data_IF_681049265426
#
_entry.id   IF_681049265426
#
_cell.length_a   1.000
_cell.length_b   1.000
_cell.length_c   1.000
_cell.angle_alpha   90.00
_cell.angle_beta   90.00
_cell.angle_gamma   90.00
#
_symmetry.space_group_name_H-M   'P 1'
#
loop_
_entity.id
_entity.type
_entity.pdbx_description
1 polymer ?
#
# COMPACT_ATOMS: atom_id res chain seq x y z
N UNK A 1 -7.59 -12.08 -0.64
CA UNK A 1 -6.82 -11.57 -1.72
C UNK A 1 -5.52 -12.39 -2.63
N UNK A 2 -4.61 -12.16 -3.63
CA UNK A 2 -4.07 -12.94 -4.19
C UNK A 2 -2.74 -12.45 -5.05
N UNK A 3 -2.40 -12.95 -6.31
CA UNK A 3 -0.71 -12.44 -6.45
C UNK A 3 -0.33 -11.20 -6.82
N UNK A 4 -1.56 -10.48 -7.09
CA UNK A 4 -1.23 -8.85 -7.35
C UNK A 4 -1.02 -8.21 -5.95
N UNK A 5 -1.29 -8.41 -4.82
CA UNK A 5 -1.42 -8.01 -3.91
C UNK A 5 -0.79 -7.79 -2.90
N UNK A 6 -0.22 -6.73 -2.55
CA UNK A 6 1.07 -6.87 -1.28
C UNK A 6 -0.18 -7.04 -0.28
N UNK A 7 0.32 -8.23 0.88
CA UNK A 7 0.05 -8.47 1.52
C UNK A 7 0.36 -7.97 3.01
N UNK A 8 1.87 -7.45 2.94
CA UNK A 8 2.08 -6.90 4.41
C UNK A 8 3.30 -6.13 3.70
N UNK A 9 3.65 -4.95 4.32
CA UNK A 9 4.86 -3.97 4.13
C UNK A 9 4.72 -3.08 5.52
N UNK A 10 6.36 -3.62 6.13
CA UNK A 10 6.60 -2.59 7.00
C UNK A 10 8.06 -2.89 7.11
N UNK A 11 8.68 -1.30 7.40
CA UNK A 11 9.81 -1.10 8.17
C UNK A 11 9.93 -1.00 9.47
N UNK A 12 11.03 -1.60 9.66
CA UNK A 12 11.47 -1.11 11.47
C UNK A 12 11.56 0.20 11.68
N UNK A 13 11.64 0.67 12.71
CA UNK A 13 11.45 1.93 13.12
C UNK A 13 12.63 2.69 12.86
N UNK A 14 13.76 2.70 13.10
CA UNK A 14 14.89 3.28 13.14
C UNK A 14 15.64 3.21 11.50
N UNK A 15 14.90 2.42 11.29
CA UNK A 15 15.28 2.09 9.53
C UNK A 15 14.58 3.05 8.44
N UNK A 16 13.32 3.44 8.93
CA UNK A 16 12.11 4.46 8.34
C UNK A 16 12.81 5.67 7.78
N UNK A 17 12.10 6.38 6.85
CA UNK A 17 12.89 7.28 5.79
C UNK A 17 13.94 7.72 4.99
N UNK A 18 14.44 6.58 5.13
CA UNK A 18 15.70 5.76 4.40
C UNK A 18 15.77 5.58 3.45
N UNK A 19 14.57 5.82 2.64
CA UNK A 19 13.96 5.15 1.24
C UNK A 19 13.79 3.76 0.90
N UNK A 20 13.90 3.00 2.27
CA UNK A 20 13.59 1.38 1.77
C UNK A 20 12.41 0.87 1.73
N UNK A 21 11.19 1.74 2.63
CA UNK A 21 9.80 1.43 2.07
C UNK A 21 9.99 1.63 0.54
N UNK A 22 10.39 2.91 -0.25
CA UNK A 22 10.26 2.95 -1.78
C UNK A 22 10.09 1.82 -2.49
N UNK A 23 11.96 1.66 -1.57
CA UNK A 23 12.64 0.46 -2.61
C UNK A 23 11.87 -1.45 -3.06
N UNK A 24 11.44 -1.24 -1.38
CA UNK A 24 10.46 -2.38 -1.80
C UNK A 24 9.08 -2.11 -2.30
N UNK A 25 8.60 -1.35 -2.23
CA UNK A 25 7.19 -1.11 -3.39
C UNK A 25 7.81 -1.34 -4.89
N UNK A 26 8.57 -0.69 -5.20
CA UNK A 26 9.27 -0.36 -5.96
C UNK A 26 9.75 -1.88 -6.75
N UNK A 27 10.16 -2.76 -5.98
CA UNK A 27 10.25 -3.90 -6.41
C UNK A 27 8.83 -4.56 -6.42
N UNK A 28 7.88 -4.31 -5.64
CA UNK A 28 6.71 -5.67 -5.79
C UNK A 28 5.96 -4.38 -6.84
N UNK A 29 6.32 -3.92 -7.45
CA UNK A 29 5.82 -3.00 -8.86
C UNK A 29 6.28 -3.36 -9.73
N UNK A 30 7.81 -4.23 -9.83
CA UNK A 30 8.42 -4.74 -11.01
C UNK A 30 7.94 -5.93 -11.92
N UNK A 31 7.32 -6.03 -12.98
CA UNK A 31 6.79 -6.87 -13.89
C UNK A 31 5.45 -6.90 -13.52
N UNK A 32 5.03 -6.10 -12.81
CA UNK A 32 3.66 -5.85 -12.72
C UNK A 32 2.94 -4.91 -13.75
N UNK A 33 1.48 -5.46 -14.42
CA UNK A 33 0.86 -4.09 -14.70
C UNK A 33 -0.33 -3.10 -13.63
N UNK A 34 -0.76 -4.05 -12.34
CA UNK A 34 -0.95 -3.46 -11.43
C UNK A 34 -0.43 -4.04 -10.14
N UNK A 35 -0.30 -3.45 -9.38
CA UNK A 35 -0.42 -4.05 -7.93
C UNK A 35 -1.50 -3.28 -6.79
N UNK A 36 -2.53 -3.94 -5.69
CA UNK A 36 -3.31 -3.68 -4.76
C UNK A 36 -2.50 -3.81 -3.57
N UNK A 37 -2.35 -2.68 -2.45
CA UNK A 37 -2.36 -2.82 -1.16
C UNK A 37 -3.76 -2.28 -0.38
N UNK A 38 -3.83 -2.52 0.94
CA UNK A 38 -4.42 -1.91 1.92
C UNK A 38 -4.02 -1.36 3.12
N UNK A 39 -4.38 -0.40 3.52
CA UNK A 39 -3.96 0.23 4.99
C UNK A 39 -5.63 0.76 5.86
N UNK A 40 -5.34 0.76 6.94
CA UNK A 40 -6.61 1.31 7.90
C UNK A 40 -6.94 2.86 7.49
N UNK A 41 -7.91 2.93 7.56
CA UNK A 41 -7.97 4.64 7.62
C UNK A 41 -7.03 5.82 8.46
N UNK A 42 -6.94 5.12 10.27
CA UNK A 42 -6.11 5.01 10.67
C UNK A 42 -4.47 5.31 10.70
N UNK A 43 -4.31 4.39 9.66
CA UNK A 43 -3.27 4.79 8.99
C UNK A 43 -2.12 5.63 8.42
N UNK A 44 -1.86 6.93 8.79
CA UNK A 44 -1.95 8.03 8.15
C UNK A 44 -0.66 8.06 7.45
N UNK A 45 0.22 7.49 8.06
CA UNK A 45 1.49 7.25 7.45
C UNK A 45 1.62 6.56 6.09
N UNK A 46 1.00 5.17 5.99
CA UNK A 46 0.36 4.13 4.91
C UNK A 46 0.19 4.97 3.63
N UNK A 47 -1.20 5.57 4.12
CA UNK A 47 -2.21 6.07 3.41
C UNK A 47 -1.35 7.46 2.64
N UNK A 48 -0.36 8.64 3.06
CA UNK A 48 0.61 9.40 2.67
C UNK A 48 1.58 8.67 1.80
N UNK A 49 1.98 7.73 2.42
CA UNK A 49 3.21 7.05 1.37
C UNK A 49 2.60 6.67 0.18
N UNK A 50 1.23 5.78 0.24
CA UNK A 50 1.17 5.07 -0.85
C UNK A 50 0.43 6.07 -1.59
N UNK A 51 0.03 7.13 -1.51
CA UNK A 51 -0.34 8.42 -1.98
C UNK A 51 0.60 9.28 -2.51
N UNK A 52 1.71 9.29 -2.17
CA UNK A 52 3.04 9.91 -2.91
C UNK A 52 4.02 8.84 -3.69
N UNK A 53 3.65 8.14 -3.33
CA UNK A 53 4.38 6.52 -4.42
C UNK A 53 3.54 6.52 -5.45
N UNK A 54 2.43 6.81 -5.48
CA UNK A 54 1.63 7.15 -7.03
C UNK A 54 0.68 5.76 -7.27
N UNK A 55 -0.01 5.74 -6.01
CA UNK A 55 -0.97 4.94 -5.43
C UNK A 55 -2.35 5.56 -5.35
N UNK A 56 -3.39 5.28 -6.18
CA UNK A 56 -4.66 5.77 -5.89
C UNK A 56 -5.68 5.40 -4.90
N UNK A 57 -6.61 5.86 -4.11
CA UNK A 57 -7.79 4.95 -3.62
C UNK A 57 -8.71 4.50 -4.35
N UNK A 58 -9.32 3.33 -4.01
CA UNK A 58 -10.04 2.53 -4.76
C UNK A 58 -11.18 2.48 -4.17
N UNK A 59 -12.01 1.21 -3.15
CA UNK A 59 -12.42 1.26 -2.63
C UNK A 59 -12.07 1.83 -1.09
N UNK A 60 -13.28 2.14 -0.08
CA UNK A 60 -13.27 2.33 1.51
C UNK A 60 -13.93 0.88 1.86
N UNK A 61 -13.86 0.08 2.21
CA UNK A 61 -14.77 -1.16 3.42
C UNK A 61 -14.37 -0.92 4.22
N UNK A 62 -15.22 -1.20 5.53
CA UNK A 62 -15.57 -1.83 6.72
C UNK A 62 -14.99 -3.09 6.79
N UNK A 63 -14.20 -3.75 7.48
CA UNK A 63 -13.76 -4.78 8.01
C UNK A 63 -14.46 -5.11 8.99
N UNK A 64 -15.33 -6.63 8.79
CA UNK A 64 -16.44 -7.07 9.57
C UNK A 64 -15.65 -7.33 11.33
N UNK A 65 -14.66 -7.98 11.11
CA UNK A 65 -13.64 -8.65 12.53
C UNK A 65 -13.36 -7.38 13.25
N UNK A 66 -12.66 -5.96 12.76
CA UNK A 66 -11.96 -4.96 13.39
C UNK A 66 -12.61 -3.50 13.37
N UNK A 67 -14.40 -3.44 12.95
CA UNK A 67 -15.13 -2.54 12.45
C UNK A 67 -13.98 -1.47 12.31
N UNK A 68 -12.96 -1.36 11.87
CA UNK A 68 -12.06 -0.80 10.85
C UNK A 68 -12.34 -0.27 9.92
N UNK A 69 -12.49 0.77 8.88
CA UNK A 69 -11.92 1.62 7.52
C UNK A 69 -10.71 1.02 6.56
N UNK A 70 -10.95 0.07 5.95
CA UNK A 70 -9.42 -0.70 5.32
C UNK A 70 -9.91 0.39 3.83
N UNK A 71 -9.04 1.03 3.62
CA UNK A 71 -8.91 1.71 2.32
C UNK A 71 -8.19 0.18 1.39
N UNK A 72 -8.47 0.20 0.40
CA UNK A 72 -7.56 0.26 -0.94
C UNK A 72 -6.92 0.94 -1.75
N UNK A 73 -5.49 1.22 -2.09
CA UNK A 73 -4.63 1.68 -2.90
C UNK A 73 -4.12 0.67 -3.79
N UNK A 74 -4.45 1.28 -5.12
CA UNK A 74 -3.64 0.51 -6.79
C UNK A 74 -2.67 1.45 -7.17
N UNK A 75 -1.91 0.65 -7.77
CA UNK A 75 -1.12 1.24 -8.76
C UNK A 75 -1.03 0.74 -10.20
N UNK A 76 -1.27 1.58 -11.16
CA UNK A 76 -1.12 0.73 -12.42
C UNK A 76 0.27 1.50 -13.43
N UNK A 77 0.50 0.43 -13.70
CA UNK A 77 1.96 0.62 -14.99
C UNK A 77 1.87 1.89 -15.87
N UNK A 78 2.28 3.08 -15.40
CA UNK A 78 2.25 4.02 -16.06
C UNK A 78 2.79 3.35 -17.73
N UNK A 79 2.07 4.20 -18.76
CA UNK A 79 2.23 3.86 -19.99
C UNK A 79 3.86 4.88 -20.24
#
# INVERSE_FOLDING_TARGET
RGDDNIGALYVAIEARSAGIGKRLLDMAKENRDWITVWAYEENKHALNFYAREGLVEVPREIEDETNLVNIEHRWTKPN
#
